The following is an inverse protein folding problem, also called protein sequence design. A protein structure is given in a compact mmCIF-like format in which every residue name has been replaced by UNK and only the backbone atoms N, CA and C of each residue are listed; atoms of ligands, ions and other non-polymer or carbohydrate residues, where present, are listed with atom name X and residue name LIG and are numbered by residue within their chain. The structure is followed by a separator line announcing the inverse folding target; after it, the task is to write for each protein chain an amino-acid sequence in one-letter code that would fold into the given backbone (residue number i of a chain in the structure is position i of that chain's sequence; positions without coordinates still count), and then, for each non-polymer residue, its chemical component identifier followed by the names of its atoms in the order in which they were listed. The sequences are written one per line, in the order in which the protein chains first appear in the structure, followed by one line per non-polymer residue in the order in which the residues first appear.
data_IF_422246941204
#
_entry.id   IF_422246941204
#
_cell.length_a   1.000
_cell.length_b   1.000
_cell.length_c   1.000
_cell.angle_alpha   90.00
_cell.angle_beta   90.00
_cell.angle_gamma   90.00
#
_symmetry.space_group_name_H-M   'P 1'
#
loop_
_entity.id
_entity.type
_entity.pdbx_description
1 polymer ?
#
# COMPACT_ATOMS: atom_id res chain seq x y z
N UNK A 1 3.67 -55.49 -7.53
CA UNK A 1 2.66 -53.94 -7.88
C UNK A 1 2.38 -53.31 -6.74
N UNK A 2 2.28 -53.55 -5.36
CA UNK A 2 2.90 -52.73 -3.93
C UNK A 2 3.22 -51.12 -4.22
N UNK A 3 4.63 -51.62 -4.89
CA UNK A 3 5.71 -50.63 -5.41
C UNK A 3 5.01 -49.16 -6.07
N UNK A 4 4.27 -49.78 -7.39
CA UNK A 4 3.63 -48.81 -8.16
C UNK A 4 2.83 -47.78 -7.89
N UNK A 5 1.91 -48.48 -6.62
CA UNK A 5 0.75 -47.56 -6.10
C UNK A 5 1.46 -46.80 -4.76
N UNK A 6 2.60 -47.21 -4.40
CA UNK A 6 2.96 -46.00 -3.51
C UNK A 6 3.75 -44.92 -3.69
N UNK A 7 4.27 -45.20 -5.42
CA UNK A 7 4.48 -44.13 -6.21
C UNK A 7 3.55 -43.33 -6.71
N UNK A 8 2.56 -43.27 -6.79
CA UNK A 8 1.47 -42.90 -7.31
C UNK A 8 0.78 -41.69 -6.55
N UNK A 9 0.72 -42.73 -4.76
CA UNK A 9 0.33 -41.56 -3.91
C UNK A 9 1.36 -40.24 -3.31
N UNK A 10 2.46 -40.59 -3.67
CA UNK A 10 3.04 -39.50 -3.65
C UNK A 10 3.40 -38.03 -4.67
N UNK A 11 2.85 -38.79 -5.76
CA UNK A 11 2.64 -37.96 -6.76
C UNK A 11 1.65 -36.66 -6.56
N UNK A 12 0.35 -37.17 -5.80
CA UNK A 12 -0.45 -36.10 -5.96
C UNK A 12 -0.21 -35.61 -4.50
N UNK A 13 0.57 -35.90 -3.51
CA UNK A 13 0.61 -34.85 -2.65
C UNK A 13 1.20 -33.92 -2.91
N UNK A 14 2.19 -33.72 -3.77
CA UNK A 14 3.43 -32.62 -4.62
C UNK A 14 2.27 -31.26 -5.42
N UNK A 15 1.11 -30.87 -5.38
CA UNK A 15 0.17 -30.64 -6.20
C UNK A 15 -0.14 -29.10 -5.65
N UNK A 16 0.09 -29.34 -4.71
CA UNK A 16 -0.60 -28.07 -3.41
C UNK A 16 0.57 -26.95 -2.89
N UNK A 17 1.09 -26.31 -3.89
CA UNK A 17 2.03 -25.25 -3.66
C UNK A 17 0.72 -24.00 -4.16
N UNK A 18 -0.40 -23.23 -4.12
CA UNK A 18 -0.77 -22.61 -4.42
C UNK A 18 0.11 -21.09 -4.34
N UNK A 19 0.78 -20.44 -5.23
CA UNK A 19 1.28 -19.74 -4.66
C UNK A 19 0.55 -18.19 -4.68
N UNK A 20 -0.20 -17.96 -3.64
CA UNK A 20 -1.24 -16.56 -3.80
C UNK A 20 -0.19 -15.29 -4.27
N UNK A 21 -0.40 -15.46 -5.64
CA UNK A 21 -0.18 -13.92 -6.25
C UNK A 21 -0.90 -12.89 -5.47
N UNK A 22 -0.49 -12.15 -4.58
CA UNK A 22 -1.34 -11.14 -4.29
C UNK A 22 -1.39 -9.83 -5.53
N UNK A 23 -2.26 -10.08 -5.62
CA UNK A 23 -3.02 -8.86 -6.42
C UNK A 23 -2.49 -7.16 -5.94
N UNK A 24 -1.35 -6.92 -6.46
CA UNK A 24 -1.23 -5.47 -5.26
C UNK A 24 -1.82 -4.26 -6.31
N UNK A 25 -3.03 -3.78 -5.57
CA UNK A 25 -3.51 -2.87 -5.83
C UNK A 25 -2.85 -1.60 -5.73
N UNK A 26 -2.31 -0.75 -6.54
CA UNK A 26 -1.59 0.51 -6.19
C UNK A 26 -2.28 1.82 -6.56
N UNK A 27 -1.89 2.74 -5.57
CA UNK A 27 -2.43 3.91 -5.74
C UNK A 27 -1.12 4.66 -6.35
N UNK A 28 -0.95 5.53 -7.19
CA UNK A 28 -0.02 6.74 -7.98
C UNK A 28 -0.23 8.06 -7.53
N UNK A 29 0.45 8.51 -6.68
CA UNK A 29 0.25 9.88 -6.76
C UNK A 29 1.48 10.48 -7.44
N UNK A 30 1.21 11.68 -8.28
CA UNK A 30 2.64 12.46 -8.80
C UNK A 30 1.83 13.63 -8.28
N UNK A 31 3.19 14.79 -7.99
CA UNK A 31 3.01 15.73 -6.72
C UNK A 31 4.53 16.45 -7.31
N UNK A 32 4.67 17.79 -7.61
CA UNK A 32 5.23 18.52 -7.31
C UNK A 32 5.48 20.02 -6.63
N UNK A 33 6.72 20.01 -5.77
CA UNK A 33 7.21 20.95 -4.54
C UNK A 33 7.23 22.39 -5.58
N UNK A 34 6.54 23.48 -4.99
CA UNK A 34 6.22 24.82 -5.58
C UNK A 34 7.35 25.44 -6.36
N UNK A 35 8.37 24.93 -5.83
CA UNK A 35 10.14 25.65 -6.01
C UNK A 35 11.34 24.41 -6.22
N UNK A 36 10.51 23.38 -6.99
CA UNK A 36 11.51 22.13 -6.94
C UNK A 36 11.37 22.28 -8.72
N UNK A 37 12.56 21.45 -8.97
CA UNK A 37 12.82 21.24 -10.33
C UNK A 37 12.77 19.80 -10.62
N UNK A 38 12.19 19.26 -9.70
CA UNK A 38 11.71 17.19 -9.51
C UNK A 38 10.59 17.33 -9.79
N UNK A 39 9.89 16.15 -9.98
CA UNK A 39 8.56 15.50 -9.39
C UNK A 39 9.15 14.52 -8.27
N UNK A 40 7.98 14.30 -7.73
CA UNK A 40 7.51 13.05 -6.71
C UNK A 40 6.41 12.28 -7.60
N UNK A 41 6.93 10.77 -7.88
CA UNK A 41 6.21 9.99 -8.22
C UNK A 41 5.97 8.93 -6.40
N UNK A 42 4.78 8.67 -5.79
CA UNK A 42 4.82 7.86 -5.06
C UNK A 42 3.67 7.02 -5.05
N UNK A 43 4.54 5.68 -4.81
CA UNK A 43 3.35 4.76 -5.20
C UNK A 43 2.86 3.80 -3.90
N UNK A 44 1.46 4.13 -3.26
CA UNK A 44 1.03 3.25 -2.46
C UNK A 44 0.37 2.00 -2.78
N UNK A 45 1.18 1.04 -2.24
CA UNK A 45 0.50 -0.35 -2.00
C UNK A 45 -0.75 -0.87 -1.11
N UNK A 46 -1.41 -0.75 -1.52
CA UNK A 46 -2.76 -0.83 -0.33
C UNK A 46 -2.83 -2.04 0.16
N UNK A 47 -2.73 -1.82 1.69
CA UNK A 47 -3.50 -2.82 2.35
C UNK A 47 -4.21 -3.90 2.40
N UNK A 48 -4.40 -5.00 3.11
CA UNK A 48 -5.90 -5.89 3.14
C UNK A 48 -7.23 -4.76 3.83
N UNK A 49 -6.67 -3.53 4.41
CA UNK A 49 -8.24 -3.03 4.66
C UNK A 49 -7.83 -1.59 4.64
N UNK A 50 -7.65 -1.66 3.19
CA UNK A 50 -7.77 0.13 2.26
C UNK A 50 -8.95 0.47 2.35
N UNK A 51 -9.20 1.14 3.22
CA UNK A 51 -10.87 1.66 3.30
C UNK A 51 -10.69 3.47 3.99
N UNK A 52 -11.14 4.29 3.00
CA UNK A 52 -10.54 5.73 3.22
C UNK A 52 -9.93 5.77 4.05
N UNK A 53 -8.50 5.94 3.57
CA UNK A 53 -7.49 5.81 4.84
C UNK A 53 -7.21 7.68 4.83
N UNK A 54 -7.07 8.02 5.85
CA UNK A 54 -6.31 9.19 6.35
C UNK A 54 -5.04 9.75 6.70
N UNK A 55 -4.38 10.39 5.35
CA UNK A 55 -2.57 10.52 5.69
C UNK A 55 -2.32 11.99 5.11
N UNK A 56 -1.58 12.51 5.13
CA UNK A 56 -0.96 13.48 4.81
C UNK A 56 0.85 13.57 4.56
N UNK A 57 1.23 13.83 3.23
CA UNK A 57 2.56 13.96 2.74
C UNK A 57 2.90 14.97 2.80
N UNK A 58 4.19 15.78 3.51
CA UNK A 58 4.31 16.97 3.68
C UNK A 58 6.31 16.74 3.40
N UNK A 59 6.64 18.12 3.46
CA UNK A 59 8.48 18.17 3.17
C UNK A 59 8.76 18.94 4.65
N UNK A 60 9.77 18.31 5.06
CA UNK A 60 10.29 19.02 6.32
C UNK A 60 11.97 19.34 5.93
N UNK A 61 12.42 20.07 6.47
CA UNK A 61 13.83 20.38 6.55
C UNK A 61 14.90 18.98 7.54
N UNK A 62 15.77 18.97 7.56
CA UNK A 62 16.65 18.40 8.41
C UNK A 62 16.71 18.45 9.91
N UNK A 63 16.47 19.52 10.01
CA UNK A 63 15.54 20.01 11.61
C UNK A 63 14.28 19.31 12.01
N UNK A 64 13.48 18.96 11.22
CA UNK A 64 12.40 18.37 11.70
C UNK A 64 11.21 19.86 10.94
N UNK A 65 11.36 20.76 10.25
CA UNK A 65 10.54 22.39 10.63
C UNK A 65 10.40 21.78 9.33
N UNK A 66 8.87 22.31 9.66
CA UNK A 66 7.49 21.97 8.01
C UNK A 66 7.99 23.07 6.60
N UNK A 67 8.14 22.54 5.95
CA UNK A 67 8.11 23.15 4.43
C UNK A 67 6.81 23.36 3.97
N UNK A 68 6.00 22.39 3.59
CA UNK A 68 5.23 22.10 2.70
C UNK A 68 4.31 21.15 2.69
N UNK A 69 3.06 21.10 2.46
CA UNK A 69 2.45 20.28 2.13
C UNK A 69 2.23 19.60 0.61
N UNK A 70 2.46 18.49 0.22
CA UNK A 70 2.38 17.83 -1.10
C UNK A 70 1.12 17.13 -1.39
N UNK A 71 0.25 16.69 0.08
CA UNK A 71 -0.75 15.57 -0.79
C UNK A 71 -1.13 15.35 0.67
N UNK A 72 -2.88 15.51 0.60
CA UNK A 72 -3.87 15.45 2.08
C UNK A 72 -4.54 14.75 1.01
N UNK A 73 -5.41 13.45 1.66
CA UNK A 73 -6.56 12.69 1.31
C UNK A 73 -7.40 13.28 1.40
N UNK A 74 -8.51 13.33 0.80
CA UNK A 74 -10.03 14.17 1.14
C UNK A 74 -10.37 14.51 2.62
N UNK A 75 -9.88 13.62 3.66
CA UNK A 75 -10.58 13.42 4.50
C UNK A 75 -10.01 14.36 5.55
N UNK A 76 -8.38 14.33 5.34
CA UNK A 76 -7.54 15.33 6.14
C UNK A 76 -8.41 16.89 5.77
N UNK A 77 -8.44 16.60 4.22
CA UNK A 77 -8.50 18.02 3.87
C UNK A 77 -10.00 18.63 3.86
N UNK A 78 -10.63 17.85 4.43
CA UNK A 78 -12.37 18.27 4.52
C UNK A 78 -12.92 17.99 5.71
N UNK A 79 -12.13 17.14 6.69
CA UNK A 79 -12.65 16.68 7.83
C UNK A 79 -13.94 15.62 8.01
N UNK A 80 -14.12 15.47 6.57
CA UNK A 80 -15.85 15.03 6.21
C UNK A 80 -15.66 13.61 6.27
N UNK A 81 -15.83 12.44 7.04
CA UNK A 81 -16.13 11.28 7.47
C UNK A 81 -17.46 10.87 6.42
N UNK A 82 -16.72 9.99 5.32
CA UNK A 82 -17.70 9.28 4.59
C UNK A 82 -17.75 8.08 4.92
N UNK A 83 -17.50 6.98 5.88
CA UNK A 83 -17.27 5.88 6.50
C UNK A 83 -18.14 5.06 7.57
N UNK A 84 -18.33 4.18 7.46
CA UNK A 84 -18.51 3.60 8.48
C UNK A 84 -17.75 3.35 9.98
N UNK A 85 -17.95 3.97 10.91
CA UNK A 85 -17.31 4.00 12.07
C UNK A 85 -17.02 2.78 12.53
N UNK A 86 -17.52 1.69 12.37
CA UNK A 86 -17.34 0.18 13.22
C UNK A 86 -16.16 -0.30 12.16
N UNK A 87 -15.54 0.28 10.90
CA UNK A 87 -14.21 -0.31 10.09
C UNK A 87 -13.25 0.39 10.17
N UNK A 88 -12.82 1.26 11.54
CA UNK A 88 -11.54 1.70 11.58
C UNK A 88 -11.10 0.79 11.92
N UNK A 89 -9.68 0.31 11.18
CA UNK A 89 -8.38 -0.48 11.42
C UNK A 89 -7.44 0.30 11.22
N UNK A 90 -6.19 -0.06 12.03
CA UNK A 90 -4.45 0.41 12.30
C UNK A 90 -4.30 0.60 10.68
N UNK A 91 -3.08 1.75 10.88
CA UNK A 91 -2.61 2.00 9.86
C UNK A 91 -1.92 1.19 8.87
N UNK A 92 -1.04 0.16 10.00
CA UNK A 92 -0.25 -1.27 9.49
C UNK A 92 -0.90 -1.54 8.32
N UNK A 93 -2.54 -1.77 8.52
CA UNK A 93 -3.38 -2.80 7.59
C UNK A 93 -3.88 -2.16 6.01
N UNK A 94 -3.67 -0.36 6.72
CA UNK A 94 -3.72 -0.10 5.64
C UNK A 94 -3.16 0.60 4.34
N UNK A 95 -1.67 0.62 4.54
CA UNK A 95 -0.66 0.80 3.64
C UNK A 95 0.10 -0.51 3.92
N UNK A 96 0.51 -1.37 2.41
CA UNK A 96 1.67 -2.05 3.13
C UNK A 96 2.87 -1.82 2.36
N UNK A 97 2.81 -0.82 1.74
CA UNK A 97 4.49 -0.17 0.94
C UNK A 97 4.01 0.86 0.33
N UNK A 98 5.05 1.62 0.96
CA UNK A 98 5.35 3.03 -0.11
C UNK A 98 6.54 2.99 -0.83
N UNK A 99 6.01 3.45 -2.08
CA UNK A 99 7.45 3.49 -3.01
C UNK A 99 7.85 5.34 -3.30
N UNK A 100 8.86 5.81 -3.25
CA UNK A 100 9.03 6.80 -3.58
C UNK A 100 9.81 7.45 -4.35
N UNK A 101 9.80 7.92 -5.88
CA UNK A 101 10.47 7.92 -6.62
C UNK A 101 10.58 9.90 -7.10
N UNK A 102 12.05 10.06 -7.39
CA UNK A 102 12.75 11.13 -7.75
C UNK A 102 12.31 11.11 -9.13
N UNK A 103 11.80 11.94 -9.64
CA UNK A 103 12.11 12.27 -11.24
C UNK A 103 12.54 13.80 -11.63
#
# INVERSE_FOLDING_TARGET
MNKLILFFTVFVLAGCVSSNKINEEIVILKTSPENANYSLTIEFFKGKTYNHPSFAIWIEDLEGNFIETLYVTQFVATGKLYTNLTTITSAKEIVRKIIVHLE
#
